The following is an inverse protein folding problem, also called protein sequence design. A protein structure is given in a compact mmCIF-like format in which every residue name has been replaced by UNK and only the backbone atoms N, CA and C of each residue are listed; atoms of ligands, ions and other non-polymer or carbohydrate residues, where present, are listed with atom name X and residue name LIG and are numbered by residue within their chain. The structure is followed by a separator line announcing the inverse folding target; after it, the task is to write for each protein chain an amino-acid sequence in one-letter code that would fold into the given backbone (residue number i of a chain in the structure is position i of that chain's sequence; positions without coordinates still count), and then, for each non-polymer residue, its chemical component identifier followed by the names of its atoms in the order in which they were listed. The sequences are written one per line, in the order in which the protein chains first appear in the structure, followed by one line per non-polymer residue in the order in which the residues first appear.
data_IF_075374582210
#
_entry.id   IF_075374582210
#
_cell.length_a   1.000
_cell.length_b   1.000
_cell.length_c   1.000
_cell.angle_alpha   90.00
_cell.angle_beta   90.00
_cell.angle_gamma   90.00
#
_symmetry.space_group_name_H-M   'P 1'
#
loop_
_entity.id
_entity.type
_entity.pdbx_description
1 polymer ?
#
# COMPACT_ATOMS: atom_id res chain seq x y z
N UNK A 1 15.72 34.23 12.13
CA UNK A 1 15.62 34.04 13.25
C UNK A 1 14.89 33.18 12.01
N UNK A 2 14.52 32.09 12.70
CA UNK A 2 13.75 30.95 12.33
C UNK A 2 12.43 31.16 12.98
N UNK A 3 11.26 32.03 12.29
CA UNK A 3 10.22 31.89 12.97
C UNK A 3 9.36 30.75 12.98
N UNK A 4 9.07 30.36 14.22
CA UNK A 4 8.42 29.34 14.66
C UNK A 4 7.32 28.17 13.63
N UNK A 5 6.92 27.12 13.95
CA UNK A 5 6.03 26.52 13.28
C UNK A 5 4.60 27.07 13.46
N UNK A 6 4.28 27.31 12.42
CA UNK A 6 2.78 28.16 11.74
C UNK A 6 2.22 26.95 12.95
N UNK A 7 0.65 27.34 12.58
CA UNK A 7 -0.33 27.40 14.20
C UNK A 7 -0.67 25.68 13.77
N UNK A 8 -0.18 24.96 12.04
CA UNK A 8 -0.59 23.82 11.83
C UNK A 8 0.40 22.90 12.16
N UNK A 9 1.31 23.12 12.38
CA UNK A 9 2.88 22.37 12.80
C UNK A 9 3.59 22.08 11.03
N UNK A 10 3.15 22.85 10.23
CA UNK A 10 3.42 22.59 8.97
C UNK A 10 4.94 23.64 9.05
N UNK A 11 5.91 23.38 8.20
CA UNK A 11 7.03 23.77 7.86
C UNK A 11 7.11 25.39 6.94
N UNK A 12 7.20 26.44 7.56
CA UNK A 12 6.95 27.39 7.26
C UNK A 12 7.42 28.10 5.30
N UNK A 13 8.57 26.85 5.18
CA UNK A 13 9.73 26.61 3.76
C UNK A 13 9.64 25.76 2.96
N UNK A 14 8.34 24.76 3.77
CA UNK A 14 8.54 23.49 2.35
C UNK A 14 7.68 23.48 0.90
N UNK A 15 8.54 23.18 0.02
CA UNK A 15 8.03 22.98 -1.07
C UNK A 15 6.65 23.01 -1.45
N UNK A 16 5.40 22.78 -0.33
CA UNK A 16 3.92 23.10 -0.58
C UNK A 16 3.45 23.96 0.51
N UNK A 17 4.20 24.66 0.87
CA UNK A 17 3.06 25.68 1.92
C UNK A 17 2.81 26.52 1.31
N UNK A 18 1.74 26.80 2.05
CA UNK A 18 0.76 28.00 1.36
C UNK A 18 1.25 29.24 1.53
N UNK A 19 1.30 30.04 -0.15
CA UNK A 19 1.75 30.72 -0.22
C UNK A 19 3.58 30.81 -0.93
N UNK A 20 4.00 29.66 -0.85
CA UNK A 20 5.10 29.40 -1.49
C UNK A 20 4.70 29.15 -3.26
N UNK A 21 5.69 30.99 -3.87
CA UNK A 21 5.74 31.05 -4.82
C UNK A 21 6.12 29.92 -5.81
N UNK A 22 7.20 29.36 -5.52
CA UNK A 22 7.87 28.48 -5.89
C UNK A 22 7.73 26.73 -6.05
N UNK A 23 6.39 26.21 -7.00
CA UNK A 23 6.03 25.09 -6.88
C UNK A 23 4.32 25.35 -7.51
N UNK A 24 4.26 23.69 -8.07
CA UNK A 24 2.42 23.21 -8.18
C UNK A 24 1.94 22.95 -6.90
N UNK A 25 0.80 24.26 -7.22
CA UNK A 25 -0.38 24.28 -6.10
C UNK A 25 -1.06 22.90 -5.26
N UNK A 26 -1.83 22.70 -4.32
CA UNK A 26 -2.06 21.39 -3.94
C UNK A 26 -3.13 21.26 -4.84
N UNK A 27 -3.52 19.95 -4.93
CA UNK A 27 -4.48 19.53 -5.73
C UNK A 27 -6.21 19.09 -4.87
N UNK A 28 -5.80 19.05 -3.94
CA UNK A 28 -6.53 19.26 -2.68
C UNK A 28 -6.60 19.99 -1.82
N UNK A 29 -7.55 21.11 -1.16
CA UNK A 29 -7.09 21.99 -0.65
C UNK A 29 -8.13 21.26 1.17
N UNK A 30 -8.71 20.44 1.38
CA UNK A 30 -9.52 20.21 2.37
C UNK A 30 -9.09 18.19 2.13
N UNK A 31 -9.60 18.37 3.22
CA UNK A 31 -9.84 16.71 3.84
C UNK A 31 -10.62 15.91 2.90
N UNK A 32 -12.30 16.56 2.75
CA UNK A 32 -13.50 15.69 2.47
C UNK A 32 -13.18 16.20 0.93
N UNK A 33 -12.63 16.89 0.07
CA UNK A 33 -12.77 17.00 -1.13
C UNK A 33 -11.51 15.77 -1.41
N UNK A 34 -10.72 14.76 -1.16
CA UNK A 34 -9.64 14.16 -0.83
C UNK A 34 -10.62 13.18 -0.45
N UNK A 35 -11.37 12.74 0.27
CA UNK A 35 -12.43 11.54 1.09
C UNK A 35 -13.41 11.28 -0.25
N UNK A 36 -13.83 12.27 -0.73
CA UNK A 36 -15.01 11.97 -1.48
C UNK A 36 -14.28 11.76 -2.77
N UNK A 37 -13.01 12.03 -3.60
CA UNK A 37 -12.33 11.59 -4.52
C UNK A 37 -11.88 10.17 -4.45
N UNK A 38 -11.42 9.74 -2.76
CA UNK A 38 -10.92 8.43 -2.56
C UNK A 38 -12.15 6.93 -2.84
N UNK A 39 -13.52 7.58 -2.18
CA UNK A 39 -14.61 7.02 -2.60
C UNK A 39 -14.86 6.68 -3.88
N UNK A 40 -14.97 7.75 -4.81
CA UNK A 40 -15.36 7.85 -6.09
C UNK A 40 -15.24 6.65 -7.23
N UNK A 41 -13.67 7.11 -6.52
CA UNK A 41 -12.28 5.79 -6.57
C UNK A 41 -12.90 4.20 -6.47
N UNK A 42 -13.48 4.20 -5.15
CA UNK A 42 -13.27 2.61 -4.41
C UNK A 42 -14.81 2.35 -5.31
N UNK A 43 -15.89 2.74 -5.28
CA UNK A 43 -16.93 2.68 -6.20
C UNK A 43 -16.70 2.41 -7.42
N UNK A 44 -16.15 2.87 -8.15
CA UNK A 44 -15.68 3.16 -9.80
C UNK A 44 -15.19 1.49 -10.18
N UNK A 45 -13.85 1.35 -9.10
CA UNK A 45 -13.34 -0.06 -9.01
C UNK A 45 -14.17 -1.70 -8.94
N UNK A 46 -15.39 -1.22 -8.65
CA UNK A 46 -15.97 -2.09 -8.14
C UNK A 46 -17.11 -2.79 -9.26
N UNK A 47 -16.93 -2.18 -10.53
CA UNK A 47 -17.64 -2.42 -12.22
C UNK A 47 -18.81 -1.59 -12.13
N UNK A 48 -18.66 -1.96 -13.31
CA UNK A 48 -20.93 -1.72 -13.43
C UNK A 48 -21.44 -2.53 -14.43
N UNK A 49 -22.82 -3.11 -13.89
CA UNK A 49 -23.64 -3.98 -14.42
C UNK A 49 -25.15 -3.44 -14.53
N UNK A 50 -25.82 -4.32 -15.65
CA UNK A 50 -26.92 -4.13 -15.78
C UNK A 50 -27.48 -5.48 -15.07
N UNK A 51 -28.88 -5.72 -15.29
CA UNK A 51 -29.63 -7.09 -14.76
C UNK A 51 -30.69 -7.03 -16.26
N UNK A 52 -30.33 -7.85 -16.83
CA UNK A 52 -31.66 -8.27 -17.97
C UNK A 52 -31.63 -9.32 -17.96
N UNK A 53 -32.99 -9.46 -18.33
CA UNK A 53 -33.94 -11.17 -18.28
C UNK A 53 -33.51 -11.63 -19.61
N UNK A 54 -33.21 -13.04 -19.38
CA UNK A 54 -32.94 -13.91 -20.26
C UNK A 54 -33.76 -14.91 -20.26
N UNK A 55 -34.60 -15.18 -21.14
CA UNK A 55 -35.14 -16.40 -21.30
C UNK A 55 -34.28 -17.26 -21.74
N UNK A 56 -34.20 -18.98 -21.43
CA UNK A 56 -33.33 -20.09 -21.86
C UNK A 56 -34.22 -21.33 -22.38
N UNK A 57 -34.51 -21.47 -22.78
CA UNK A 57 -35.50 -22.79 -23.28
C UNK A 57 -34.47 -24.12 -23.15
N UNK A 58 -34.05 -24.82 -22.63
CA UNK A 58 -33.22 -26.13 -22.60
C UNK A 58 -34.73 -27.51 -22.68
N UNK A 59 -34.16 -27.82 -23.77
CA UNK A 59 -35.01 -29.43 -23.99
C UNK A 59 -34.26 -30.31 -23.29
N UNK A 60 -34.98 -31.70 -22.63
CA UNK A 60 -34.30 -32.29 -22.38
C UNK A 60 -35.07 -33.89 -22.43
N UNK A 61 -34.69 -34.54 -23.33
CA UNK A 61 -34.95 -35.87 -24.01
C UNK A 61 -34.90 -35.47 -25.28
N UNK A 62 -35.72 -37.09 -25.77
CA UNK A 62 -35.56 -37.32 -27.37
C UNK A 62 -36.99 -38.04 -28.11
N UNK A 63 -37.13 -37.18 -28.75
CA UNK A 63 -38.44 -37.72 -30.00
C UNK A 63 -39.79 -36.93 -29.39
N UNK A 64 -41.13 -37.94 -28.56
CA UNK A 64 -42.17 -37.45 -28.37
C UNK A 64 -42.54 -36.93 -26.92
N UNK A 65 -41.15 -37.39 -26.27
CA UNK A 65 -41.33 -37.13 -24.26
C UNK A 65 -39.92 -36.05 -24.59
N UNK A 66 -40.11 -35.36 -25.08
CA UNK A 66 -39.38 -34.35 -25.37
C UNK A 66 -39.40 -33.28 -24.27
N UNK A 67 -39.16 -32.95 -23.19
CA UNK A 67 -39.80 -31.74 -22.22
C UNK A 67 -38.91 -30.35 -22.10
N UNK A 68 -39.64 -29.37 -22.94
CA UNK A 68 -38.64 -28.17 -22.86
C UNK A 68 -39.74 -27.43 -21.51
N UNK A 69 -37.90 -26.99 -20.76
CA UNK A 69 -37.75 -26.77 -19.49
C UNK A 69 -37.60 -24.62 -19.87
N UNK A 70 -38.81 -23.57 -19.81
CA UNK A 70 -38.27 -22.57 -20.22
C UNK A 70 -37.89 -21.94 -18.49
N UNK A 71 -36.58 -21.47 -18.31
CA UNK A 71 -35.99 -20.43 -17.35
C UNK A 71 -36.14 -18.81 -17.59
N UNK A 72 -37.11 -18.24 -16.67
CA UNK A 72 -36.73 -16.77 -17.33
C UNK A 72 -36.10 -16.05 -15.86
N UNK A 73 -34.93 -15.89 -15.87
CA UNK A 73 -34.45 -15.61 -14.91
C UNK A 73 -33.69 -14.36 -15.35
N UNK A 74 -33.11 -13.52 -14.58
CA UNK A 74 -32.14 -12.42 -14.10
C UNK A 74 -30.80 -12.25 -14.34
N UNK A 75 -30.03 -12.22 -15.04
CA UNK A 75 -28.91 -12.39 -15.79
C UNK A 75 -27.89 -11.65 -15.18
N UNK A 76 -26.85 -11.23 -14.20
CA UNK A 76 -25.80 -10.05 -14.16
C UNK A 76 -25.28 -10.12 -15.27
N UNK A 77 -24.80 -8.94 -16.49
CA UNK A 77 -24.64 -9.18 -17.40
C UNK A 77 -22.90 -7.63 -16.80
N UNK A 78 -21.97 -7.61 -17.06
CA UNK A 78 -20.87 -6.39 -16.59
C UNK A 78 -20.82 -5.89 -17.92
N UNK A 79 -21.08 -4.50 -17.91
CA UNK A 79 -20.52 -2.96 -18.73
C UNK A 79 -19.12 -3.14 -18.22
N UNK A 80 -18.58 -2.88 -17.08
CA UNK A 80 -17.35 -2.83 -16.76
C UNK A 80 -17.43 -3.75 -15.67
N UNK A 81 -16.40 -4.80 -15.84
CA UNK A 81 -15.59 -5.65 -14.82
C UNK A 81 -15.08 -4.78 -13.85
N UNK A 82 -15.16 -5.71 -12.18
CA UNK A 82 -14.86 -4.66 -11.18
C UNK A 82 -12.98 -4.93 -11.27
N UNK A 83 -12.70 -3.94 -10.56
CA UNK A 83 -10.83 -3.76 -10.60
C UNK A 83 -10.14 -4.19 -9.52
N UNK A 84 -8.84 -4.93 -9.62
CA UNK A 84 -8.22 -4.66 -8.12
C UNK A 84 -8.02 -3.27 -7.22
N UNK A 85 -8.02 -2.65 -6.39
CA UNK A 85 -7.60 -1.74 -6.10
C UNK A 85 -5.89 -1.87 -5.69
N UNK A 86 -5.11 -0.56 -6.09
CA UNK A 86 -3.87 -0.54 -6.09
C UNK A 86 -3.43 0.54 -5.76
N UNK A 87 -2.27 1.17 -5.32
CA UNK A 87 -1.65 2.37 -5.03
C UNK A 87 -1.83 2.99 -6.15
N UNK A 88 -1.02 2.93 -7.15
CA UNK A 88 -0.89 3.17 -8.41
C UNK A 88 -2.28 3.94 -8.86
N UNK A 89 -3.45 3.04 -8.78
CA UNK A 89 -4.47 3.33 -9.46
C UNK A 89 -4.90 4.82 -8.56
N UNK A 90 -5.41 5.00 -7.49
CA UNK A 90 -5.78 5.33 -6.23
C UNK A 90 -4.58 7.01 -7.00
N UNK A 91 -3.38 6.45 -7.09
CA UNK A 91 -2.92 7.92 -7.64
C UNK A 91 -3.43 8.79 -9.03
N UNK A 92 -3.20 7.74 -10.05
CA UNK A 92 -4.08 8.12 -11.23
C UNK A 92 -5.55 8.61 -11.14
N UNK A 93 -6.34 7.84 -10.18
CA UNK A 93 -7.44 8.50 -10.38
C UNK A 93 -7.29 9.76 -9.92
N UNK A 94 -6.81 9.93 -8.18
CA UNK A 94 -6.52 11.48 -8.08
C UNK A 94 -6.07 12.44 -8.84
N UNK A 95 -5.33 11.98 -9.67
CA UNK A 95 -4.84 12.61 -10.49
C UNK A 95 -3.83 13.37 -10.37
N UNK A 96 -2.48 12.74 -9.56
CA UNK A 96 -1.33 12.95 -8.99
C UNK A 96 -0.36 12.08 -10.56
N UNK A 97 0.52 12.56 -10.43
CA UNK A 97 2.17 12.67 -11.52
C UNK A 97 2.77 10.98 -10.86
N UNK A 98 2.70 11.24 -9.86
CA UNK A 98 3.78 9.95 -9.13
C UNK A 98 3.03 9.37 -7.70
N UNK A 99 3.16 8.19 -7.40
CA UNK A 99 2.39 7.48 -5.93
C UNK A 99 3.50 8.15 -4.79
N UNK A 100 4.46 8.40 -4.87
CA UNK A 100 5.06 9.78 -4.49
C UNK A 100 4.77 10.94 -3.67
N UNK A 101 3.54 11.63 -4.35
CA UNK A 101 2.18 12.84 -4.29
C UNK A 101 1.24 11.98 -3.04
N UNK A 102 0.96 10.57 -3.53
CA UNK A 102 -0.12 10.76 -2.39
C UNK A 102 0.59 10.25 -1.09
N UNK A 103 1.81 9.80 -1.06
CA UNK A 103 2.69 9.64 0.33
C UNK A 103 3.04 11.15 1.17
N UNK A 104 3.43 12.21 0.06
CA UNK A 104 3.33 13.42 0.38
C UNK A 104 2.02 13.91 1.34
N UNK A 105 0.93 13.72 0.47
CA UNK A 105 0.06 14.16 1.30
C UNK A 105 -0.57 13.14 2.62
N UNK A 106 -0.02 12.02 2.84
CA UNK A 106 -0.23 10.81 4.07
C UNK A 106 0.63 11.53 5.16
N UNK A 107 1.31 13.12 4.99
CA UNK A 107 2.35 13.60 5.68
C UNK A 107 1.55 14.32 6.08
N UNK A 108 0.69 15.01 5.58
CA UNK A 108 0.19 16.23 5.86
C UNK A 108 -1.19 15.77 7.31
N UNK A 109 -0.92 16.78 7.66
CA UNK A 109 -1.93 16.46 9.18
C UNK A 109 -3.32 16.30 9.02
N UNK A 110 -3.84 17.11 7.65
CA UNK A 110 -5.16 17.46 7.70
C UNK A 110 -5.73 16.09 6.68
N UNK A 111 -4.59 15.77 5.69
CA UNK A 111 -5.17 14.30 4.88
C UNK A 111 -4.47 13.09 5.49
N UNK A 112 -3.16 12.72 6.36
CA UNK A 112 -3.43 11.90 7.12
C UNK A 112 -3.69 10.84 7.41
N UNK A 113 -5.23 10.99 7.72
CA UNK A 113 -5.83 9.83 8.43
C UNK A 113 -6.75 9.17 6.75
N UNK A 114 -7.02 9.90 6.02
CA UNK A 114 -7.58 9.48 4.56
C UNK A 114 -6.82 8.81 3.86
N UNK A 115 -5.83 9.14 3.64
CA UNK A 115 -4.61 8.53 2.57
C UNK A 115 -4.26 6.93 3.12
N UNK A 116 -3.73 7.44 4.63
CA UNK A 116 -3.47 5.80 5.36
C UNK A 116 -4.91 4.98 4.67
N UNK A 117 -6.15 5.75 5.46
CA UNK A 117 -7.51 4.60 5.19
C UNK A 117 -7.44 3.63 4.22
N UNK A 118 -7.04 4.54 2.90
CA UNK A 118 -7.06 4.30 1.24
C UNK A 118 -5.75 3.15 1.15
N UNK A 119 -4.74 4.03 1.80
CA UNK A 119 -3.84 2.68 1.56
C UNK A 119 -3.99 1.09 1.60
N UNK A 120 -4.58 1.13 2.92
CA UNK A 120 -4.89 0.31 4.26
C UNK A 120 -5.80 -0.59 3.36
N UNK A 121 -7.26 -0.18 2.64
CA UNK A 121 -7.71 -0.54 1.92
C UNK A 121 -7.20 -1.64 0.56
N UNK A 122 -5.92 -1.46 0.09
CA UNK A 122 -5.22 -2.04 -1.04
C UNK A 122 -4.35 -2.76 -0.13
N UNK A 123 -3.74 -2.74 1.03
CA UNK A 123 -2.81 -3.58 1.32
C UNK A 123 -4.06 -4.94 2.00
N UNK A 124 -5.64 -5.08 2.33
CA UNK A 124 -6.19 -5.89 2.57
C UNK A 124 -6.47 -6.33 1.62
N UNK A 125 -6.66 -5.36 0.14
CA UNK A 125 -6.86 -6.68 -1.58
C UNK A 125 -5.64 -7.66 -0.93
N UNK A 126 -4.53 -7.14 -1.20
CA UNK A 126 -3.28 -7.88 -1.52
C UNK A 126 -3.40 -9.18 -0.41
N UNK A 127 -3.80 -8.58 0.90
CA UNK A 127 -3.60 -9.97 2.23
C UNK A 127 -4.74 -11.08 1.87
N UNK A 128 -6.05 -10.50 1.25
CA UNK A 128 -6.84 -11.01 0.97
C UNK A 128 -6.16 -12.61 0.06
N UNK A 129 -5.38 -11.89 -0.98
CA UNK A 129 -5.02 -12.86 -2.41
C UNK A 129 -3.86 -13.82 -1.52
N UNK A 130 -3.21 -13.52 -0.08
CA UNK A 130 -1.75 -14.57 0.64
C UNK A 130 -2.99 -16.04 0.63
N UNK A 131 -4.29 -16.31 0.48
CA UNK A 131 -5.03 -17.10 0.67
C UNK A 131 -5.14 -17.62 -1.31
N UNK A 132 -4.43 -17.32 -1.98
CA UNK A 132 -4.24 -17.74 -3.35
C UNK A 132 -3.48 -18.57 -3.96
N UNK A 133 -3.07 -19.26 -4.58
CA UNK A 133 -1.84 -20.29 -5.56
C UNK A 133 -0.73 -19.66 -5.63
N UNK A 134 -0.78 -17.93 -6.46
CA UNK A 134 -0.43 -16.85 -6.89
C UNK A 134 0.32 -16.34 -6.00
N UNK A 135 0.75 -16.71 -4.52
CA UNK A 135 1.23 -15.32 -3.53
C UNK A 135 2.29 -14.71 -3.24
N UNK A 136 3.36 -15.48 -4.46
CA UNK A 136 4.51 -14.24 -4.48
C UNK A 136 4.40 -12.77 -5.10
N UNK A 137 3.65 -12.86 -5.40
CA UNK A 137 3.43 -11.37 -6.38
C UNK A 137 2.69 -10.24 -5.38
N UNK A 138 1.72 -10.98 -4.40
CA UNK A 138 0.87 -10.49 -3.25
C UNK A 138 2.20 -10.23 -1.92
N UNK A 139 3.08 -11.43 -2.08
CA UNK A 139 4.12 -11.40 -0.38
C UNK A 139 5.28 -10.12 -1.00
N UNK A 140 5.45 -9.94 -2.65
CA UNK A 140 6.05 -9.01 -2.58
C UNK A 140 5.56 -7.38 -2.96
N UNK A 141 4.45 -7.57 -3.25
CA UNK A 141 3.36 -5.98 -3.21
C UNK A 141 3.57 -5.69 -1.48
N UNK A 142 3.42 -6.42 -0.72
CA UNK A 142 3.56 -6.13 0.89
C UNK A 142 3.82 -5.99 1.49
N UNK A 143 5.24 -6.64 1.21
CA UNK A 143 7.03 -6.02 1.32
C UNK A 143 7.42 -4.29 1.16
N UNK A 144 6.87 -4.65 -0.14
CA UNK A 144 6.87 -2.92 -0.90
C UNK A 144 6.11 -1.54 -0.34
N UNK A 145 4.89 -2.22 0.32
CA UNK A 145 4.47 -1.24 1.59
C UNK A 145 4.44 -1.49 2.89
N UNK A 146 5.93 -2.08 3.26
CA UNK A 146 6.48 -2.18 4.48
C UNK A 146 6.20 -3.19 5.65
N UNK A 147 5.97 -4.36 5.10
CA UNK A 147 5.72 -5.25 6.02
C UNK A 147 7.28 -6.35 5.62
N UNK A 148 7.29 -6.63 6.86
CA UNK A 148 8.50 -7.15 6.81
C UNK A 148 8.42 -8.84 7.37
N UNK A 149 9.17 -9.56 7.08
CA UNK A 149 9.45 -10.86 7.57
C UNK A 149 10.16 -10.95 9.19
N UNK A 150 9.88 -11.32 10.35
CA UNK A 150 10.68 -11.41 11.55
C UNK A 150 11.60 -12.34 11.21
N UNK A 151 12.94 -11.94 11.21
CA UNK A 151 13.89 -13.43 11.27
C UNK A 151 14.16 -13.32 12.71
N UNK A 152 13.96 -14.32 13.51
CA UNK A 152 14.37 -14.82 14.98
C UNK A 152 16.02 -15.46 14.20
N UNK A 153 17.14 -14.62 14.89
CA UNK A 153 18.25 -15.08 14.78
C UNK A 153 18.73 -15.66 15.75
N UNK A 154 18.72 -16.93 16.14
CA UNK A 154 19.02 -17.70 17.63
C UNK A 154 20.59 -17.58 17.45
N UNK A 155 21.57 -16.77 18.16
CA UNK A 155 22.95 -16.30 18.06
C UNK A 155 22.66 -17.53 19.00
N UNK A 156 23.79 -18.25 18.12
CA UNK A 156 24.18 -19.78 18.77
C UNK A 156 25.52 -19.42 19.07
N UNK A 157 25.79 -18.53 19.65
CA UNK A 157 27.11 -18.10 20.24
C UNK A 157 27.99 -19.02 20.48
N UNK A 158 29.30 -19.62 19.45
CA UNK A 158 29.93 -20.44 20.23
C UNK A 158 31.15 -19.39 20.58
N UNK A 159 30.86 -18.92 21.69
CA UNK A 159 31.95 -18.32 22.28
C UNK A 159 33.17 -18.88 22.28
N UNK A 160 33.93 -18.46 21.01
CA UNK A 160 35.55 -19.23 20.83
C UNK A 160 36.17 -18.93 22.25
N UNK A 161 36.20 -19.01 23.44
CA UNK A 161 36.80 -18.07 24.33
C UNK A 161 37.74 -17.80 23.44
N UNK A 162 38.26 -16.84 23.81
CA UNK A 162 39.04 -15.93 22.96
C UNK A 162 40.42 -15.76 23.89
N UNK A 163 41.73 -16.83 24.08
CA UNK A 163 42.78 -16.51 24.69
C UNK A 163 43.44 -15.48 24.30
N UNK A 164 43.15 -14.33 24.93
CA UNK A 164 44.15 -13.06 25.26
C UNK A 164 45.30 -12.99 25.72
N UNK A 165 45.55 -13.83 25.96
CA UNK A 165 47.27 -14.06 26.76
C UNK A 165 48.29 -14.54 26.25
N UNK A 166 48.03 -14.65 24.64
CA UNK A 166 48.64 -15.13 23.72
C UNK A 166 49.27 -13.76 22.79
N UNK A 167 48.40 -12.82 22.58
CA UNK A 167 48.71 -11.18 22.64
C UNK A 167 49.70 -10.47 23.15
N UNK A 168 50.66 -9.74 22.52
CA UNK A 168 50.91 -8.59 22.77
C UNK A 168 50.40 -7.11 23.26
N UNK A 169 51.41 -6.59 24.38
CA UNK A 169 50.69 -5.60 24.51
C UNK A 169 50.55 -4.23 23.05
N UNK A 170 50.60 -4.38 22.12
CA UNK A 170 50.44 -3.55 21.39
C UNK A 170 49.58 -4.19 20.28
N UNK A 171 49.60 -5.51 20.57
CA UNK A 171 48.19 -5.99 19.58
C UNK A 171 46.55 -5.85 20.65
N UNK A 172 47.53 -5.69 22.10
CA UNK A 172 45.82 -5.33 22.81
C UNK A 172 45.29 -4.03 22.18
N UNK A 173 46.75 -3.14 22.58
CA UNK A 173 45.71 -1.63 22.09
C UNK A 173 45.57 -1.91 20.78
N UNK A 174 45.79 -2.19 19.86
CA UNK A 174 45.35 -2.21 18.61
C UNK A 174 43.43 -2.17 18.67
N UNK A 175 43.69 -3.68 19.60
CA UNK A 175 42.07 -4.23 19.40
C UNK A 175 41.49 -3.08 19.94
N UNK A 176 41.51 -2.61 21.21
CA UNK A 176 41.15 -1.49 21.75
C UNK A 176 40.58 -0.49 21.19
N UNK A 177 41.80 0.29 20.36
CA UNK A 177 41.57 1.30 19.18
C UNK A 177 40.32 1.01 18.37
N UNK A 178 40.48 -0.56 17.94
CA UNK A 178 39.35 -0.42 16.84
C UNK A 178 38.23 -0.90 17.36
N UNK A 179 38.03 -1.57 18.47
CA UNK A 179 36.64 -1.36 19.30
C UNK A 179 35.68 -0.34 19.69
N UNK A 180 36.97 0.89 20.20
CA UNK A 180 36.29 2.06 20.43
C UNK A 180 35.69 2.99 19.16
N UNK A 181 36.41 2.70 17.62
CA UNK A 181 36.35 3.32 16.20
C UNK A 181 35.14 2.24 16.36
N UNK A 182 34.46 1.75 16.66
CA UNK A 182 33.54 0.95 15.79
C UNK A 182 32.06 1.40 17.06
N UNK A 183 32.48 1.79 18.74
CA UNK A 183 31.33 2.03 19.45
C UNK A 183 31.40 3.01 19.05
N UNK A 184 32.01 4.39 18.80
CA UNK A 184 31.78 5.85 17.76
C UNK A 184 31.10 5.99 16.95
N UNK A 185 30.73 5.08 15.94
CA UNK A 185 29.83 4.97 14.25
C UNK A 185 28.67 4.84 14.90
N UNK A 186 27.78 5.53 15.95
CA UNK A 186 26.59 5.61 16.15
C UNK A 186 25.95 7.24 16.18
#
# INVERSE_FOLDING_TARGET
MKNEKNLEGREPDGKFAEGNPFGRPAKYEDENSLAIKLLEYFEWIQGEYIIERKITSKTTGKGKDAVTTTEDEPVKIWVRYPEKPTVTGVAIFLGFESRQSLYDYAKKAPFSYVVKKALLIVENNYEKGLWSDKVAGVIFALKNMGWADKIELEDKGTESQIDYSKLSDEELETLKNLTEKAKKND
#
